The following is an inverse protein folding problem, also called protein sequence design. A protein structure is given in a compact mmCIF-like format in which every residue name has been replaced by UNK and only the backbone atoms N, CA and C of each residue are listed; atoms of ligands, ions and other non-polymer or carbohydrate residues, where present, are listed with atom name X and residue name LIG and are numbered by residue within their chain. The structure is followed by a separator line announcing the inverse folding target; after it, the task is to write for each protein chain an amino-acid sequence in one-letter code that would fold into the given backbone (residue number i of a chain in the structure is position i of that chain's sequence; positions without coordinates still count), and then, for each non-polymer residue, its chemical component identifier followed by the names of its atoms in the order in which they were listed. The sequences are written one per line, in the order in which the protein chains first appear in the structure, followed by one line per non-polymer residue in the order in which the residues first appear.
data_IF_284860006461
#
_entry.id   IF_284860006461
#
_cell.length_a   1.000
_cell.length_b   1.000
_cell.length_c   1.000
_cell.angle_alpha   90.00
_cell.angle_beta   90.00
_cell.angle_gamma   90.00
#
_symmetry.space_group_name_H-M   'P 1'
#
loop_
_entity.id
_entity.type
_entity.pdbx_description
1 polymer ?
#
# COMPACT_ATOMS: atom_id res chain seq x y z
N UNK A 1 -5.13 -15.54 2.19
CA UNK A 1 -3.69 -14.85 2.76
C UNK A 1 -4.67 -13.18 3.62
N UNK A 2 -3.96 -13.56 4.34
CA UNK A 2 -4.39 -11.91 5.59
C UNK A 2 -3.85 -10.55 4.74
N UNK A 3 -4.65 -10.22 4.98
CA UNK A 3 -4.43 -8.55 4.34
C UNK A 3 -4.95 -7.87 5.60
N UNK A 4 -4.12 -7.01 5.85
CA UNK A 4 -4.24 -5.42 6.91
C UNK A 4 -4.67 -4.56 6.10
N UNK A 5 -5.74 -4.18 6.95
CA UNK A 5 -6.32 -2.47 6.54
C UNK A 5 -6.19 -1.73 7.22
N UNK A 6 -5.51 -0.32 7.10
CA UNK A 6 -4.90 0.81 8.28
C UNK A 6 -5.89 2.06 7.31
N UNK A 7 -6.53 2.57 8.39
CA UNK A 7 -7.40 3.36 7.95
C UNK A 7 -6.49 4.90 8.27
N UNK A 8 -5.33 4.75 9.30
CA UNK A 8 -4.86 6.14 9.24
C UNK A 8 -2.61 5.89 9.06
N UNK A 9 -2.45 6.82 8.53
CA UNK A 9 -0.86 7.03 8.14
C UNK A 9 -0.31 6.75 9.86
N UNK A 10 -0.34 7.07 11.05
CA UNK A 10 -0.30 6.77 12.03
C UNK A 10 -0.42 4.67 12.44
N UNK A 11 -1.68 4.76 12.12
CA UNK A 11 -1.36 2.95 12.17
C UNK A 11 -0.72 2.66 11.31
N UNK A 12 -0.32 2.98 9.86
CA UNK A 12 0.37 2.27 8.74
C UNK A 12 1.42 2.33 9.78
N UNK A 13 2.42 3.10 10.14
CA UNK A 13 3.86 3.87 10.06
C UNK A 13 4.09 2.97 11.80
N UNK A 14 3.09 2.47 12.98
CA UNK A 14 3.36 1.55 14.18
C UNK A 14 2.95 0.31 13.59
N UNK A 15 2.68 -0.03 12.37
CA UNK A 15 1.99 -1.50 12.27
C UNK A 15 0.66 -1.92 13.10
N UNK A 16 -0.11 -1.13 13.18
CA UNK A 16 -1.21 -1.15 13.87
C UNK A 16 -2.58 -1.58 12.91
N UNK A 17 -2.51 -2.25 12.28
CA UNK A 17 -3.89 -2.52 11.58
C UNK A 17 -5.34 -2.18 12.14
N UNK A 18 -6.21 -1.41 11.54
CA UNK A 18 -7.33 -1.63 12.11
C UNK A 18 -8.23 -2.90 12.38
N UNK A 19 -8.15 -3.43 11.14
CA UNK A 19 -8.89 -4.61 10.44
C UNK A 19 -7.80 -6.00 9.69
N UNK A 20 -7.81 -6.78 9.81
CA UNK A 20 -7.44 -7.71 9.14
C UNK A 20 -8.26 -8.77 8.50
N UNK A 21 -8.60 -9.04 7.25
CA UNK A 21 -9.70 -9.50 6.61
C UNK A 21 -8.47 -10.96 5.96
N UNK A 22 -9.24 -11.88 6.14
CA UNK A 22 -8.65 -12.97 5.06
C UNK A 22 -9.54 -13.23 3.75
N UNK A 23 -8.72 -13.50 2.70
CA UNK A 23 -9.18 -13.64 1.55
C UNK A 23 -7.98 -13.71 0.08
N UNK A 24 -8.47 -14.02 -0.84
CA UNK A 24 -7.46 -13.65 -2.44
C UNK A 24 -8.08 -12.51 -3.00
N UNK A 25 -6.93 -11.79 -3.07
CA UNK A 25 -6.64 -9.90 -4.01
C UNK A 25 -7.18 -10.44 -5.11
N UNK A 26 -7.95 -10.24 -5.91
CA UNK A 26 -8.17 -10.50 -7.12
C UNK A 26 -7.21 -9.43 -8.04
N UNK A 27 -7.66 -8.08 -7.85
CA UNK A 27 -7.40 -6.49 -8.53
C UNK A 27 -7.39 -5.29 -7.85
N UNK A 28 -5.96 -4.59 -8.18
CA UNK A 28 -5.91 -3.39 -7.79
C UNK A 28 -6.30 -2.55 -9.17
N UNK A 29 -7.07 -1.56 -9.47
CA UNK A 29 -7.62 -0.72 -10.72
C UNK A 29 -8.33 0.21 -9.98
N UNK A 30 -7.87 1.22 -10.13
CA UNK A 30 -7.93 3.28 -9.83
C UNK A 30 -8.53 3.17 -8.61
N UNK A 31 -7.53 2.40 -7.53
CA UNK A 31 -7.52 2.84 -6.08
C UNK A 31 -9.09 2.14 -5.75
N UNK A 32 -9.56 1.11 -6.26
CA UNK A 32 -10.33 -0.04 -5.88
C UNK A 32 -9.35 -1.46 -5.58
N UNK A 33 -9.77 -1.79 -4.57
CA UNK A 33 -9.53 -3.26 -3.82
C UNK A 33 -10.39 -4.08 -4.12
N UNK A 34 -10.13 -5.22 -4.65
CA UNK A 34 -11.35 -6.51 -4.77
C UNK A 34 -10.41 -7.51 -3.91
N UNK A 35 -11.12 -7.99 -3.29
CA UNK A 35 -11.29 -9.56 -1.77
C UNK A 35 -12.25 -10.58 -2.24
N UNK A 36 -11.83 -11.41 -2.69
CA UNK A 36 -12.85 -12.64 -2.94
C UNK A 36 -12.38 -13.45 -1.32
N UNK A 37 -13.12 -13.54 -0.36
CA UNK A 37 -13.74 -14.06 0.83
C UNK A 37 -14.98 -14.93 1.05
N UNK A 38 -14.27 -15.88 2.11
CA UNK A 38 -15.38 -17.12 2.13
C UNK A 38 -16.25 -16.83 3.55
N UNK A 39 -17.09 -16.46 4.27
CA UNK A 39 -17.72 -16.49 5.08
C UNK A 39 -18.98 -17.47 5.40
N UNK A 40 -18.45 -18.69 6.03
CA UNK A 40 -19.74 -19.48 6.94
C UNK A 40 -20.36 -20.48 5.25
N UNK A 41 -19.31 -20.68 4.45
CA UNK A 41 -19.51 -21.56 3.31
C UNK A 41 -20.31 -20.81 2.10
N UNK A 42 -20.20 -19.65 2.27
CA UNK A 42 -20.95 -18.57 1.03
C UNK A 42 -19.71 -17.53 0.68
N UNK A 43 -19.33 -17.17 -0.54
CA UNK A 43 -18.46 -16.75 -1.16
C UNK A 43 -18.86 -15.59 -1.50
N UNK A 44 -18.35 -14.34 -1.05
CA UNK A 44 -18.24 -12.55 -1.18
C UNK A 44 -17.54 -12.42 -2.05
N UNK A 45 -17.48 -11.27 -2.67
CA UNK A 45 -16.97 -10.26 -3.11
C UNK A 45 -16.96 -8.74 -2.66
N UNK A 46 -15.54 -8.65 -1.47
CA UNK A 46 -15.64 -7.45 -1.23
C UNK A 46 -14.70 -6.45 -2.10
N UNK A 47 -15.23 -5.08 -2.11
CA UNK A 47 -14.73 -3.92 -2.30
C UNK A 47 -13.98 -2.67 -1.49
N UNK A 48 -13.30 -2.92 -1.33
CA UNK A 48 -12.55 -1.66 -0.65
C UNK A 48 -12.07 -0.22 -1.05
N UNK A 49 -11.98 0.63 -0.96
CA UNK A 49 -11.34 2.12 -1.28
C UNK A 49 -10.46 2.48 -0.60
N UNK A 50 -9.37 2.81 -1.06
CA UNK A 50 -8.72 3.57 -0.57
C UNK A 50 -8.63 4.72 -0.29
N UNK A 51 -9.63 5.71 -0.24
CA UNK A 51 -9.56 6.92 -0.28
C UNK A 51 -10.30 7.58 1.31
N UNK A 52 -10.74 5.99 1.70
CA UNK A 52 -11.06 5.40 2.93
C UNK A 52 -10.21 5.14 4.00
N UNK A 53 -9.24 4.65 3.58
CA UNK A 53 -8.09 3.53 4.26
C UNK A 53 -6.69 4.02 3.86
N UNK A 54 -6.04 4.58 4.61
CA UNK A 54 -4.47 4.99 4.37
C UNK A 54 -3.93 3.63 3.75
N UNK A 55 -4.17 2.81 4.62
CA UNK A 55 -3.36 1.44 3.34
C UNK A 55 -4.15 0.14 3.83
N UNK A 56 -3.37 -1.04 2.36
CA UNK A 56 -3.99 -1.69 2.18
C UNK A 56 -2.74 -3.00 1.75
N UNK A 57 -2.40 -3.91 2.40
CA UNK A 57 -0.83 -4.60 2.73
C UNK A 57 -1.50 -5.93 2.74
N UNK A 58 -0.33 -6.97 1.98
CA UNK A 58 -0.64 -8.04 1.71
C UNK A 58 0.12 -8.69 1.57
N UNK A 59 0.97 -9.74 2.27
CA UNK A 59 2.16 -10.67 1.76
C UNK A 59 2.22 -11.36 0.44
N UNK A 60 3.11 -11.44 -0.40
CA UNK A 60 2.98 -12.07 -2.00
C UNK A 60 3.41 -13.27 -1.29
N UNK A 61 2.82 -14.65 -2.19
CA UNK A 61 3.12 -15.69 -2.13
C UNK A 61 4.62 -15.96 -2.58
N UNK A 62 4.95 -15.31 -3.52
CA UNK A 62 6.62 -15.62 -4.18
C UNK A 62 7.23 -13.96 -4.26
N UNK A 63 8.20 -14.12 -3.75
CA UNK A 63 8.84 -12.98 -3.16
C UNK A 63 10.81 -13.02 -4.09
N UNK A 64 10.62 -11.86 -5.07
CA UNK A 64 12.05 -11.85 -5.67
C UNK A 64 11.67 -10.20 -5.83
N UNK A 65 12.40 -9.12 -5.51
CA UNK A 65 12.20 -7.86 -6.62
C UNK A 65 13.68 -7.52 -6.91
N UNK A 66 13.30 -7.79 -8.23
CA UNK A 66 14.62 -8.10 -9.21
C UNK A 66 15.37 -6.19 -8.52
N UNK A 67 14.87 -5.34 -8.38
CA UNK A 67 15.37 -4.08 -8.47
C UNK A 67 14.54 -2.94 -7.63
N UNK A 68 14.95 -3.42 -6.35
CA UNK A 68 14.37 -2.64 -4.81
C UNK A 68 15.28 -1.18 -5.31
N UNK A 69 14.63 -0.43 -4.95
CA UNK A 69 15.10 0.81 -5.00
C UNK A 69 14.37 1.84 -3.45
N UNK A 70 15.21 3.10 -3.28
CA UNK A 70 14.79 3.84 -2.60
C UNK A 70 13.88 4.21 -2.57
N UNK A 71 12.50 3.92 -1.88
CA UNK A 71 11.62 5.41 -1.89
C UNK A 71 11.14 5.93 -0.55
N UNK A 72 10.85 7.10 -0.85
CA UNK A 72 10.67 8.29 0.31
C UNK A 72 9.46 9.10 -0.20
N UNK A 73 8.78 9.43 1.78
CA UNK A 73 7.77 9.84 1.55
C UNK A 73 7.68 11.45 1.98
N UNK A 74 7.66 12.32 1.59
CA UNK A 74 7.21 13.60 1.97
C UNK A 74 5.63 14.07 2.22
N UNK A 75 5.53 14.48 3.26
CA UNK A 75 4.02 14.86 3.86
C UNK A 75 4.17 16.32 3.67
N UNK A 76 5.41 17.14 3.39
CA UNK A 76 5.41 18.39 2.65
C UNK A 76 6.36 19.15 1.47
N UNK A 77 6.02 20.37 1.78
CA UNK A 77 7.46 20.50 -0.06
C UNK A 77 8.20 20.81 0.81
N UNK A 78 8.37 21.14 2.37
CA UNK A 78 9.68 21.78 3.16
C UNK A 78 10.59 20.43 3.11
N UNK A 79 10.31 19.72 3.51
CA UNK A 79 10.72 18.07 3.64
C UNK A 79 10.69 18.17 2.12
N UNK A 80 10.41 17.81 1.50
CA UNK A 80 10.82 17.58 -0.15
C UNK A 80 11.97 18.74 -0.85
N UNK A 81 12.11 19.75 -0.19
CA UNK A 81 13.57 20.67 -0.89
C UNK A 81 14.28 20.56 -0.24
N UNK A 82 14.41 20.20 1.40
CA UNK A 82 15.40 19.77 1.68
C UNK A 82 15.67 18.19 1.87
N UNK A 83 15.40 17.84 1.09
CA UNK A 83 15.69 15.80 1.05
C UNK A 83 15.91 15.39 2.23
N UNK A 84 14.96 15.65 3.26
CA UNK A 84 14.50 15.20 4.50
C UNK A 84 13.00 14.57 4.55
N UNK A 85 13.24 13.27 3.78
CA UNK A 85 11.57 12.50 3.95
C UNK A 85 11.55 12.37 5.53
N UNK A 86 10.03 12.29 5.59
CA UNK A 86 9.46 11.82 6.53
C UNK A 86 9.71 10.00 6.90
N UNK A 87 9.73 9.47 5.73
CA UNK A 87 9.88 7.63 6.01
C UNK A 87 10.75 7.36 4.69
N UNK A 88 11.96 6.68 4.79
CA UNK A 88 12.19 6.17 3.77
C UNK A 88 12.48 4.60 3.86
N UNK A 89 12.48 4.19 2.49
CA UNK A 89 12.48 2.24 2.80
C UNK A 89 12.50 2.03 1.38
N UNK A 90 12.99 0.59 1.23
CA UNK A 90 13.57 0.23 0.20
C UNK A 90 12.21 -0.96 -0.81
N UNK A 91 11.69 -0.57 -1.92
CA UNK A 91 10.88 -1.20 -1.98
C UNK A 91 10.86 -1.55 -3.61
N UNK A 92 10.34 -2.03 -5.14
CA UNK A 92 9.81 -1.79 -5.72
C UNK A 92 8.40 -1.05 -6.21
N UNK A 93 8.52 -0.08 -6.72
CA UNK A 93 6.98 0.30 -7.14
C UNK A 93 6.71 0.04 -8.39
N UNK A 94 5.05 -0.30 -8.37
CA UNK A 94 4.30 -1.26 -9.28
C UNK A 94 3.44 0.38 -10.05
N UNK A 95 4.40 0.48 -10.79
CA UNK A 95 4.19 2.05 -11.82
C UNK A 95 2.56 1.71 -12.44
N UNK A 96 2.62 0.95 -13.01
CA UNK A 96 1.11 0.24 -13.70
C UNK A 96 -0.29 0.17 -12.92
N UNK A 97 0.39 -0.02 -11.42
CA UNK A 97 -1.17 -0.26 -10.67
C UNK A 97 -1.45 1.15 -9.65
N UNK A 98 -0.25 2.17 -9.59
CA UNK A 98 -0.63 3.42 -9.29
C UNK A 98 -1.83 4.47 -9.44
N UNK A 99 -2.38 5.25 -9.56
CA UNK A 99 -3.19 6.13 -9.86
C UNK A 99 -3.03 7.28 -9.03
N UNK A 100 -4.49 8.38 -9.41
CA UNK A 100 -4.26 9.68 -9.08
C UNK A 100 -3.91 10.34 -7.53
N UNK A 101 -4.92 9.07 -6.59
CA UNK A 101 -4.69 9.30 -5.68
C UNK A 101 -3.95 8.00 -4.32
N UNK A 102 -3.53 6.93 -5.43
CA UNK A 102 -2.92 6.22 -4.41
C UNK A 102 -1.49 5.64 -5.29
N UNK A 103 -0.38 5.03 -4.45
CA UNK A 103 0.81 4.30 -4.94
C UNK A 103 0.47 3.23 -4.49
N UNK A 104 1.50 1.96 -5.41
CA UNK A 104 1.45 0.83 -5.52
C UNK A 104 2.96 0.26 -5.34
N UNK A 105 3.60 -0.14 -4.33
CA UNK A 105 4.90 -0.59 -4.34
C UNK A 105 4.96 -2.16 -3.66
N UNK A 106 6.45 -2.66 -4.18
CA UNK A 106 6.01 -4.00 -2.88
C UNK A 106 7.68 -3.38 -2.41
N UNK A 107 7.72 -4.36 -1.06
CA UNK A 107 8.76 -4.37 0.20
C UNK A 107 10.08 -5.23 -0.10
N UNK A 108 10.97 -5.53 0.23
CA UNK A 108 12.18 -6.21 0.45
C UNK A 108 11.66 -7.57 0.77
N UNK A 109 10.75 -7.58 1.86
CA UNK A 109 10.28 -8.59 2.73
C UNK A 109 8.94 -9.48 2.07
N UNK A 110 8.75 -8.52 0.72
CA UNK A 110 7.61 -9.33 -0.39
C UNK A 110 6.40 -8.60 0.25
N UNK A 111 6.10 -7.82 0.76
CA UNK A 111 4.65 -6.84 1.16
C UNK A 111 4.52 -6.19 0.62
N UNK A 112 3.20 -6.26 -0.42
CA UNK A 112 2.39 -5.46 -1.23
C UNK A 112 1.67 -4.54 -0.51
N UNK A 113 1.98 -3.19 -0.57
CA UNK A 113 1.55 -2.16 -0.13
C UNK A 113 0.54 -1.06 -1.01
N UNK A 114 -0.53 -1.14 -0.80
CA UNK A 114 -0.74 0.22 -1.73
C UNK A 114 -1.84 0.96 -0.54
N UNK A 115 -0.99 2.46 -0.70
CA UNK A 115 -1.09 3.42 0.42
C UNK A 115 -1.91 4.45 -0.48
N UNK A 116 -2.88 5.41 0.06
CA UNK A 116 -3.11 6.39 -0.21
C UNK A 116 -2.81 7.75 -0.24
N UNK A 117 -2.47 8.04 -1.02
CA UNK A 117 -1.61 9.99 -1.39
C UNK A 117 -2.35 10.58 -0.90
N UNK A 118 -3.31 10.63 0.33
CA UNK A 118 -4.02 11.66 0.78
C UNK A 118 -3.14 12.56 2.14
N UNK A 119 -3.38 13.50 2.31
CA UNK A 119 -2.06 13.77 3.34
C UNK A 119 -0.96 13.84 2.68
N UNK A 120 -0.02 13.24 1.87
CA UNK A 120 1.26 12.58 1.07
C UNK A 120 1.54 13.88 0.35
N UNK A 121 2.66 14.89 0.28
CA UNK A 121 2.63 15.75 -0.51
C UNK A 121 3.13 15.08 -1.81
N UNK A 122 4.54 14.20 -1.35
CA UNK A 122 5.29 13.63 -3.12
C UNK A 122 5.78 12.15 -2.19
N UNK A 123 5.61 11.61 -2.87
CA UNK A 123 6.31 10.00 -2.86
C UNK A 123 7.55 9.97 -4.08
N UNK A 124 8.76 9.85 -4.21
CA UNK A 124 10.14 9.14 -4.53
C UNK A 124 10.54 8.14 -5.10
N UNK A 125 11.25 8.11 -5.95
CA UNK A 125 12.15 7.13 -6.06
C UNK A 125 13.12 6.81 -7.49
N UNK A 126 14.57 6.61 -7.23
CA UNK A 126 14.94 6.92 -8.57
C UNK A 126 14.50 5.76 -9.90
N UNK A 127 14.56 6.41 -11.27
CA UNK A 127 14.50 5.75 -12.10
C UNK A 127 15.35 5.21 -12.93
#
# INVERSE_FOLDING_TARGET
MDIYVYKTYEEWFDDKPTETLEGEVNSVYNGVFVIDTTIDYKSYRQMLSLKNNFAIIYKLPYGFLSYAKEINVYLNITSWQNSEPEISFKGEVCEDQCGDSHVVFITEDGFKQCISLDGIYAVTYER
#
